data_IF_379882196919
#
_entry.id   IF_379882196919
#
_cell.length_a   1.000
_cell.length_b   1.000
_cell.length_c   1.000
_cell.angle_alpha   90.00
_cell.angle_beta   90.00
_cell.angle_gamma   90.00
#
_symmetry.space_group_name_H-M   'P 1'
#
loop_
_entity.id
_entity.type
_entity.pdbx_description
1 polymer ?
#
# COMPACT_ATOMS: atom_id res chain seq x y z
N UNK A 1 3.43 8.53 -6.04
CA UNK A 1 3.45 7.42 -5.31
C UNK A 1 1.99 6.99 -5.60
N UNK A 2 1.49 6.38 -5.13
CA UNK A 2 0.23 5.68 -5.50
C UNK A 2 -1.06 6.45 -4.99
N UNK A 3 -2.43 6.40 -5.56
CA UNK A 3 -3.33 7.29 -5.57
C UNK A 3 -4.69 6.69 -4.76
N UNK A 4 -5.12 7.45 -3.87
CA UNK A 4 -6.59 7.12 -3.39
C UNK A 4 -7.49 6.51 -4.02
N UNK A 5 -7.55 6.40 -5.84
CA UNK A 5 -8.06 5.37 -6.19
C UNK A 5 -7.64 4.19 -6.68
N UNK A 6 -6.25 3.74 -6.30
CA UNK A 6 -5.74 2.78 -6.50
C UNK A 6 -6.18 1.98 -4.89
N UNK A 7 -5.91 2.63 -3.99
CA UNK A 7 -6.28 2.17 -2.40
C UNK A 7 -7.78 1.22 -2.99
N UNK A 8 -8.89 2.14 -3.26
CA UNK A 8 -10.06 1.90 -3.38
C UNK A 8 -10.14 0.38 -4.02
N UNK A 9 -9.39 0.35 -5.58
CA UNK A 9 -9.61 -0.64 -5.84
C UNK A 9 -9.10 -2.02 -5.75
N UNK A 10 -8.02 -1.70 -4.58
CA UNK A 10 -7.31 -3.25 -4.01
C UNK A 10 -8.03 -3.17 -2.76
N UNK A 11 -8.93 -2.74 -2.12
CA UNK A 11 -9.74 -2.40 -1.24
C UNK A 11 -10.38 -3.98 -1.56
N UNK A 12 -11.33 -3.33 -2.60
CA UNK A 12 -12.45 -4.22 -3.25
C UNK A 12 -13.89 -3.22 -3.29
N UNK A 13 -15.04 -3.75 -4.23
CA UNK A 13 -16.03 -3.13 -4.60
C UNK A 13 -16.64 -3.23 -2.94
N UNK A 14 -16.63 -3.98 -2.13
CA UNK A 14 -17.51 -4.11 -1.27
C UNK A 14 -16.36 -3.29 0.22
N UNK A 15 -15.22 -2.83 0.21
CA UNK A 15 -14.35 -1.56 1.09
C UNK A 15 -15.49 -0.67 1.11
N UNK A 16 -15.80 -0.03 2.98
CA UNK A 16 -16.51 1.01 2.47
C UNK A 16 -15.74 2.14 2.41
N UNK A 17 -16.03 3.38 1.52
CA UNK A 17 -14.92 4.65 1.21
C UNK A 17 -14.86 5.33 2.75
N UNK A 18 -13.51 5.75 3.17
CA UNK A 18 -13.41 6.47 4.31
C UNK A 18 -14.43 7.94 3.69
N UNK A 19 -14.19 8.43 5.19
CA UNK A 19 -14.86 9.82 5.14
C UNK A 19 -14.51 10.82 3.98
N UNK A 20 -13.49 11.11 4.12
CA UNK A 20 -12.84 12.08 3.59
C UNK A 20 -11.86 11.86 2.15
N UNK A 21 -11.06 12.36 0.89
CA UNK A 21 -10.54 11.99 0.39
C UNK A 21 -8.84 12.32 1.23
N UNK A 22 -8.85 13.22 2.54
CA UNK A 22 -7.62 13.81 3.09
C UNK A 22 -7.29 12.28 3.86
N UNK A 23 -8.36 11.58 4.31
CA UNK A 23 -7.80 10.27 5.01
C UNK A 23 -7.15 9.17 4.42
N UNK A 24 -7.38 9.22 2.89
CA UNK A 24 -6.50 8.24 2.01
C UNK A 24 -5.50 9.09 1.86
N UNK A 25 -5.05 9.99 1.85
CA UNK A 25 -3.85 11.02 1.58
C UNK A 25 -2.92 10.39 3.11
N UNK A 26 -3.49 10.28 4.08
CA UNK A 26 -2.98 10.28 5.43
C UNK A 26 -2.67 8.72 5.42
N UNK A 27 -2.84 7.89 4.90
CA UNK A 27 -2.93 6.52 5.12
C UNK A 27 -1.73 6.20 3.99
N UNK A 28 -1.96 7.09 3.30
CA UNK A 28 -0.92 6.64 1.90
C UNK A 28 0.63 7.18 2.39
N UNK A 29 0.83 8.69 3.12
CA UNK A 29 2.09 9.30 3.58
C UNK A 29 2.06 7.72 4.77
N UNK A 30 1.83 7.92 5.38
CA UNK A 30 1.99 6.66 6.62
C UNK A 30 2.64 5.46 5.76
N UNK A 31 2.14 5.04 4.69
CA UNK A 31 3.17 3.87 4.18
C UNK A 31 4.12 4.39 3.01
N UNK A 32 3.96 5.34 2.66
CA UNK A 32 5.47 5.57 1.88
C UNK A 32 6.74 6.01 3.11
N UNK A 33 6.00 6.84 4.13
CA UNK A 33 7.19 6.46 5.15
C UNK A 33 7.54 5.18 5.62
N UNK A 34 6.74 4.33 5.82
CA UNK A 34 7.38 2.69 5.98
C UNK A 34 8.00 2.34 5.03
N UNK A 35 8.22 2.73 3.69
CA UNK A 35 9.27 2.05 2.57
C UNK A 35 10.45 2.94 2.41
N UNK A 36 10.02 4.48 2.59
CA UNK A 36 11.50 5.40 3.05
C UNK A 36 12.55 4.36 3.81
N UNK A 37 11.56 4.07 5.25
CA UNK A 37 12.61 3.22 6.28
C UNK A 37 13.07 2.10 6.04
N UNK A 38 12.43 1.49 5.20
CA UNK A 38 13.12 0.02 4.61
C UNK A 38 13.98 0.29 3.47
N UNK A 39 13.75 1.24 2.65
CA UNK A 39 14.78 0.85 1.50
C UNK A 39 15.69 2.17 1.72
N UNK A 40 15.84 3.34 2.97
CA UNK A 40 16.74 4.09 3.40
C UNK A 40 16.95 5.11 2.29
N UNK A 41 15.65 5.33 1.18
CA UNK A 41 16.22 6.13 -0.09
C UNK A 41 14.56 7.41 0.14
N UNK A 42 15.15 8.58 -0.29
CA UNK A 42 14.21 9.45 -0.18
C UNK A 42 13.02 8.81 -1.70
N UNK A 43 12.30 8.24 -1.11
CA UNK A 43 11.20 8.03 -2.37
C UNK A 43 10.38 9.06 -2.80
N UNK A 44 9.75 9.96 -2.16
CA UNK A 44 8.89 11.00 -2.19
C UNK A 44 9.47 12.18 -2.94
N UNK A 45 10.61 12.66 -3.21
CA UNK A 45 11.29 13.85 -3.84
C UNK A 45 11.73 12.70 -5.30
N UNK A 46 11.67 11.49 -5.30
CA UNK A 46 12.44 11.22 -6.44
C UNK A 46 11.64 10.25 -7.03
N UNK A 47 10.61 10.34 -6.66
CA UNK A 47 9.28 9.37 -7.52
C UNK A 47 9.48 9.36 -8.73
N UNK A 48 9.33 10.56 -9.41
CA UNK A 48 10.07 10.76 -10.90
C UNK A 48 10.99 10.19 -11.77
N UNK A 49 11.73 9.81 -11.29
CA UNK A 49 13.20 8.97 -11.56
C UNK A 49 13.41 7.91 -11.27
N UNK A 50 12.48 7.05 -10.32
CA UNK A 50 12.43 5.81 -9.77
C UNK A 50 11.41 4.72 -10.63
N UNK A 51 12.04 3.61 -10.91
CA UNK A 51 10.67 2.64 -11.52
C UNK A 51 9.52 2.27 -10.06
N UNK A 52 8.67 2.80 -10.31
CA UNK A 52 7.65 3.56 -9.23
C UNK A 52 6.85 2.27 -9.02
N UNK A 53 6.59 0.93 -10.08
CA UNK A 53 5.09 0.30 -9.56
C UNK A 53 5.74 -0.86 -8.94
N UNK A 54 6.54 -1.18 -7.78
CA UNK A 54 6.25 -2.24 -7.08
C UNK A 54 6.00 -1.33 -5.64
N UNK A 55 6.80 -0.15 -5.58
CA UNK A 55 6.59 0.94 -4.43
C UNK A 55 4.79 1.09 -4.47
N UNK A 56 3.95 1.26 -5.47
CA UNK A 56 3.19 2.13 -5.91
C UNK A 56 2.31 0.99 -4.86
N UNK A 57 2.46 -0.16 -5.46
CA UNK A 57 1.56 -1.76 -5.19
C UNK A 57 1.79 -1.89 -3.26
N UNK A 58 3.15 -1.68 -3.22
CA UNK A 58 2.96 -1.67 -1.87
C UNK A 58 1.74 -0.59 -0.85
N UNK A 59 2.18 0.94 -1.57
CA UNK A 59 1.65 1.48 -0.75
C UNK A 59 0.21 1.64 -0.81
N UNK A 60 -0.90 0.91 -2.32
CA UNK A 60 -2.09 0.81 -2.72
C UNK A 60 -2.67 -0.12 -1.80
N UNK A 61 -1.58 -1.42 -1.51
CA UNK A 61 -2.17 -2.69 -0.68
C UNK A 61 -1.89 -2.31 1.13
N UNK A 62 -0.85 -1.32 1.32
CA UNK A 62 -1.19 -0.72 2.57
C UNK A 62 -2.38 -0.01 3.27
N UNK A 63 -2.34 0.76 2.57
CA UNK A 63 -3.84 1.56 2.69
C UNK A 63 -5.30 0.94 2.30
N UNK A 64 -5.15 -0.22 1.38
CA UNK A 64 -6.36 -1.07 1.13
C UNK A 64 -6.50 -1.75 2.83
N UNK A 65 -5.71 -2.49 3.23
CA UNK A 65 -5.64 -3.09 4.29
C UNK A 65 -6.10 -1.83 5.79
N UNK A 66 -5.85 -0.50 5.59
CA UNK A 66 -6.08 0.50 6.67
C UNK A 66 -8.20 0.41 6.58
N UNK A 67 -7.94 0.86 5.31
CA UNK A 67 -9.78 0.84 4.58
C UNK A 67 -10.07 -0.53 5.60
N UNK A 68 -10.02 -1.21 5.33
CA UNK A 68 -10.47 -2.85 5.28
C UNK A 68 -10.77 -2.67 6.81
N UNK A 69 -9.47 -2.30 7.57
CA UNK A 69 -9.47 -2.16 9.18
C UNK A 69 -10.41 -1.28 9.58
N UNK A 70 -10.36 0.42 8.86
CA UNK A 70 -11.49 0.99 9.63
C UNK A 70 -12.87 0.73 9.84
N UNK A 71 -13.52 0.01 8.58
CA UNK A 71 -14.86 -0.30 8.66
C UNK A 71 -15.13 -1.87 7.54
N UNK A 72 -14.84 -2.97 8.30
CA UNK A 72 -15.45 -4.01 7.81
C UNK A 72 -17.08 -4.33 7.67
N UNK A 73 -17.69 -3.51 7.79
CA UNK A 73 -19.20 -4.15 7.16
C UNK A 73 -19.76 -3.71 5.98
N UNK A 74 -18.69 -3.31 5.03
CA UNK A 74 -19.17 -3.58 3.55
C UNK A 74 -19.09 -4.93 3.11
N UNK A 75 -18.47 -5.96 3.98
CA UNK A 75 -18.17 -7.47 3.50
C UNK A 75 -19.11 -7.94 3.78
N UNK A 76 -19.64 -9.19 3.42
CA UNK A 76 -20.38 -10.36 3.89
C UNK A 76 -20.34 -10.68 5.00
N UNK A 77 -19.06 -11.13 5.76
CA UNK A 77 -18.69 -11.60 6.67
C UNK A 77 -17.20 -11.14 7.18
N UNK A 78 -17.01 -10.54 8.45
CA UNK A 78 -15.74 -10.33 8.67
C UNK A 78 -14.78 -11.53 8.54
N UNK A 79 -14.76 -13.02 8.17
CA UNK A 79 -13.63 -13.54 7.85
C UNK A 79 -13.61 -12.93 6.37
N UNK A 80 -14.22 -12.92 5.17
CA UNK A 80 -14.13 -12.60 4.08
C UNK A 80 -13.08 -11.12 4.12
N UNK A 81 -13.46 -10.33 4.76
CA UNK A 81 -12.80 -8.77 5.25
C UNK A 81 -11.24 -9.63 5.60
N UNK A 82 -10.88 -10.19 6.88
CA UNK A 82 -9.69 -10.76 7.03
C UNK A 82 -9.21 -11.37 6.12
N UNK A 83 -9.71 -12.36 5.38
CA UNK A 83 -9.10 -13.28 4.35
C UNK A 83 -8.56 -12.04 2.76
N UNK A 84 -9.04 -11.23 3.23
CA UNK A 84 -8.74 -10.16 1.64
C UNK A 84 -7.41 -9.52 2.28
N UNK A 85 -7.32 -8.78 3.74
CA UNK A 85 -6.51 -8.72 4.37
C UNK A 85 -4.90 -9.44 4.29
N UNK A 86 -5.60 -10.58 4.74
CA UNK A 86 -4.24 -11.80 4.35
C UNK A 86 -3.52 -11.56 3.51
N UNK A 87 -4.33 -11.33 2.35
CA UNK A 87 -3.95 -11.63 1.05
C UNK A 87 -3.37 -10.41 0.61
N UNK A 88 -3.37 -9.12 1.09
CA UNK A 88 -2.79 -7.81 1.12
C UNK A 88 -1.45 -8.20 1.65
N UNK A 89 -1.37 -8.66 2.90
CA UNK A 89 0.16 -8.75 4.00
C UNK A 89 0.78 -10.10 3.10
N UNK A 90 0.44 -11.07 2.52
CA UNK A 90 1.22 -11.83 1.67
C UNK A 90 2.15 -11.41 0.81
N UNK A 91 1.52 -10.32 0.48
CA UNK A 91 2.25 -9.63 -1.10
C UNK A 91 2.56 -8.58 -0.51
N UNK A 92 2.31 -7.85 0.41
CA UNK A 92 3.10 -6.72 0.46
C UNK A 92 4.60 -7.68 1.29
N UNK A 93 4.49 -8.68 2.22
CA UNK A 93 5.77 -9.04 2.67
C UNK A 93 6.80 -9.34 1.68
N UNK A 94 6.32 -9.77 0.42
CA UNK A 94 7.00 -10.54 -1.11
C UNK A 94 8.01 -8.82 -1.07
N UNK A 95 7.06 -7.93 -1.37
CA UNK A 95 7.49 -6.94 -1.71
C UNK A 95 9.02 -6.34 -0.66
N UNK A 96 8.22 -6.47 0.50
CA UNK A 96 9.49 -6.09 1.38
C UNK A 96 10.83 -6.69 1.24
N UNK A 97 10.60 -8.06 1.01
CA UNK A 97 11.32 -9.08 0.68
C UNK A 97 12.48 -8.84 -0.47
N UNK A 98 12.04 -8.53 -1.42
CA UNK A 98 12.66 -7.53 -2.81
C UNK A 98 13.10 -6.44 -2.53
N UNK A 99 12.50 -5.63 -1.69
CA UNK A 99 13.01 -4.40 -1.50
C UNK A 99 14.56 -4.53 -0.67
N UNK A 100 14.49 -5.24 0.31
CA UNK A 100 15.75 -5.57 1.23
C UNK A 100 16.83 -6.24 0.39
N UNK A 101 16.88 -6.57 -1.07
CA UNK A 101 17.85 -6.95 -2.26
C UNK A 101 18.14 -5.96 -2.22
N UNK A 102 19.59 -5.53 -2.27
CA UNK A 102 20.19 -4.05 -2.71
C UNK A 102 20.38 -4.13 -4.08
N UNK A 103 20.22 -5.20 -5.35
CA UNK A 103 20.53 -5.80 -6.33
C UNK A 103 18.99 -4.88 -7.23
N UNK A 104 17.74 -5.30 -6.09
CA UNK A 104 16.42 -4.98 -6.83
C UNK A 104 16.57 -3.52 -6.31
N UNK A 105 16.95 -2.89 -5.50
CA UNK A 105 17.19 -1.56 -5.24
C UNK A 105 17.62 -0.59 -5.93
N UNK A 106 19.05 -1.11 -6.25
CA UNK A 106 19.80 -0.55 -7.61
C UNK A 106 18.73 -0.54 -9.16
N UNK A 107 18.49 -1.70 -9.26
CA UNK A 107 17.53 -2.00 -10.63
C UNK A 107 16.68 -1.08 -10.49
N UNK A 108 15.83 -0.63 -9.34
CA UNK A 108 14.80 0.33 -9.12
C UNK A 108 14.62 1.57 -9.15
N UNK A 109 16.66 2.29 -9.25
CA UNK A 109 16.90 3.65 -8.94
C UNK A 109 16.68 4.08 -7.94
N UNK A 110 16.89 3.09 -6.80
CA UNK A 110 16.81 4.02 -5.53
C UNK A 110 17.59 3.40 -4.34
#
# INVERSE_FOLDING_TARGET
>A
MCLSTDVVIKAGTNAPTLPTDADYDTIIEEAEDFLIAVTKSDLVTNWATISSGILSEYCARSGAIQVITYNMSGYTSRVEAEDMINVHLFRMGQIVTLLENSDVQDFLGI
#
